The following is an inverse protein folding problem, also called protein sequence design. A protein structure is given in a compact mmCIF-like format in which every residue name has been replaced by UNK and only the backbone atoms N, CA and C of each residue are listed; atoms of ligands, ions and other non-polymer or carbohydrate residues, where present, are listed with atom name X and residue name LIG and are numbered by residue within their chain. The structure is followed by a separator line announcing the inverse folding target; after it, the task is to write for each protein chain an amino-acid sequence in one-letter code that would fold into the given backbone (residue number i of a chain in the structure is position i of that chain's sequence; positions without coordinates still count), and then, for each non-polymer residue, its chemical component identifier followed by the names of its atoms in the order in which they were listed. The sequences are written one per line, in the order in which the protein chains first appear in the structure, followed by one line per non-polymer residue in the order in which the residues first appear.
data_IF_860721901510
#
_entry.id   IF_860721901510
#
_cell.length_a   1.000
_cell.length_b   1.000
_cell.length_c   1.000
_cell.angle_alpha   90.00
_cell.angle_beta   90.00
_cell.angle_gamma   90.00
#
_symmetry.space_group_name_H-M   'P 1'
#
loop_
_entity.id
_entity.type
_entity.pdbx_description
1 polymer ?
#
# COMPACT_ATOMS: atom_id res chain seq x y z
N UNK A 1 16.73 10.24 20.30
CA UNK A 1 15.78 11.64 20.07
C UNK A 1 14.82 11.80 20.76
N UNK A 2 14.01 12.81 21.75
CA UNK A 2 13.31 12.57 22.35
C UNK A 2 12.27 13.13 21.46
N UNK A 3 11.01 12.13 20.66
CA UNK A 3 10.03 12.13 19.91
C UNK A 3 8.92 12.82 21.30
N UNK A 4 9.36 14.07 22.05
CA UNK A 4 8.41 15.06 22.38
C UNK A 4 8.48 16.38 21.87
N UNK A 5 8.87 16.57 20.41
CA UNK A 5 7.89 18.20 19.94
C UNK A 5 6.92 17.74 19.82
N UNK A 6 6.06 18.57 20.38
CA UNK A 6 4.71 18.77 20.27
C UNK A 6 4.50 18.91 18.63
N UNK A 7 3.56 18.18 18.28
CA UNK A 7 3.29 18.05 16.74
C UNK A 7 1.83 18.47 16.83
N UNK A 8 2.16 19.89 16.76
CA UNK A 8 1.37 21.40 16.88
C UNK A 8 0.33 21.62 15.52
N UNK A 9 0.81 21.12 14.44
CA UNK A 9 0.40 21.64 13.50
C UNK A 9 -0.45 20.48 12.40
N UNK A 10 -1.29 19.59 12.52
CA UNK A 10 -1.78 18.58 11.37
C UNK A 10 -1.40 19.08 10.09
N UNK A 11 -1.48 20.45 9.58
CA UNK A 11 -1.04 20.29 7.96
C UNK A 11 0.55 20.56 7.84
N UNK A 12 1.18 20.84 8.48
CA UNK A 12 2.65 20.28 8.44
C UNK A 12 2.77 18.35 8.35
N UNK A 13 2.43 18.30 9.21
CA UNK A 13 2.64 16.48 9.22
C UNK A 13 1.78 15.76 8.38
N UNK A 14 0.48 16.28 7.86
CA UNK A 14 -0.06 15.96 6.29
C UNK A 14 1.05 16.53 5.55
N UNK A 15 1.31 17.40 5.45
CA UNK A 15 2.64 17.70 4.18
C UNK A 15 3.33 16.87 4.20
N UNK A 16 4.15 16.65 5.35
CA UNK A 16 5.19 15.46 5.48
C UNK A 16 4.79 14.35 4.90
N UNK A 17 3.67 13.75 5.47
CA UNK A 17 3.31 12.33 5.17
C UNK A 17 2.97 12.58 3.98
N UNK A 18 2.43 13.47 3.24
CA UNK A 18 2.48 13.68 1.43
C UNK A 18 3.67 13.24 0.46
N UNK A 19 4.55 13.73 1.32
CA UNK A 19 6.58 13.81 0.78
C UNK A 19 6.84 12.47 1.22
N UNK A 20 6.58 11.98 2.11
CA UNK A 20 7.03 10.38 2.29
C UNK A 20 6.10 9.26 1.71
N UNK A 21 4.83 9.95 1.12
CA UNK A 21 4.34 8.71 0.53
C UNK A 21 4.19 8.97 -1.12
N UNK A 22 5.24 9.80 -1.46
CA UNK A 22 5.54 10.21 -2.87
C UNK A 22 6.58 9.58 -2.41
N UNK A 23 7.84 8.92 -1.83
CA UNK A 23 8.78 8.61 -1.88
C UNK A 23 8.72 7.35 -1.73
N UNK A 24 7.80 6.91 -1.19
CA UNK A 24 7.39 5.75 -0.96
C UNK A 24 6.91 4.74 -1.69
N UNK A 25 5.80 5.44 -2.75
CA UNK A 25 5.49 5.05 -3.98
C UNK A 25 6.23 4.77 -5.42
N UNK A 26 7.22 6.11 -5.39
CA UNK A 26 8.17 6.04 -6.10
C UNK A 26 9.19 4.41 -6.08
N UNK A 27 9.86 4.54 -5.03
CA UNK A 27 10.70 3.40 -4.47
C UNK A 27 9.97 1.98 -4.68
N UNK A 28 8.82 1.69 -4.22
CA UNK A 28 8.01 0.98 -4.56
C UNK A 28 7.69 0.46 -5.88
N UNK A 29 7.40 1.49 -6.76
CA UNK A 29 7.52 0.82 -8.28
C UNK A 29 9.14 0.47 -8.81
N UNK A 30 9.77 1.71 -8.37
CA UNK A 30 11.03 1.17 -8.94
C UNK A 30 11.47 -0.13 -8.62
N UNK A 31 11.34 -0.38 -7.35
CA UNK A 31 11.93 -2.00 -6.85
C UNK A 31 11.34 -2.85 -7.29
N UNK A 32 9.58 -2.57 -7.23
CA UNK A 32 9.01 -3.76 -7.79
C UNK A 32 8.57 -4.01 -8.56
N UNK A 33 8.39 -2.76 -10.03
CA UNK A 33 8.05 -3.11 -11.02
C UNK A 33 8.97 -4.01 -11.73
N UNK A 34 10.28 -4.89 -12.12
CA UNK A 34 10.72 -5.23 -12.60
C UNK A 34 10.06 -6.86 -12.26
N UNK A 35 9.80 -6.83 -10.86
CA UNK A 35 9.27 -8.51 -10.59
C UNK A 35 7.90 -8.35 -10.88
N UNK A 36 7.23 -7.47 -11.04
CA UNK A 36 5.38 -7.24 -11.71
C UNK A 36 5.85 -8.02 -13.28
N UNK A 37 6.55 -6.92 -14.02
CA UNK A 37 6.91 -7.45 -15.11
C UNK A 37 7.32 -8.54 -15.24
N UNK A 38 7.74 -9.14 -14.82
CA UNK A 38 8.38 -10.92 -15.48
C UNK A 38 6.82 -11.50 -14.53
N UNK A 39 6.27 -11.46 -13.55
CA UNK A 39 5.22 -11.66 -13.32
C UNK A 39 4.04 -11.87 -14.20
N UNK A 40 3.94 -11.01 -14.41
CA UNK A 40 2.84 -10.52 -15.70
C UNK A 40 3.03 -11.13 -16.97
N UNK A 41 4.79 -11.53 -17.61
CA UNK A 41 4.87 -12.02 -18.77
C UNK A 41 4.65 -13.70 -18.44
N UNK A 42 5.00 -14.12 -17.24
CA UNK A 42 4.57 -15.36 -16.93
C UNK A 42 3.34 -15.80 -17.34
N UNK A 43 2.36 -15.15 -17.22
CA UNK A 43 1.03 -15.14 -16.54
C UNK A 43 0.06 -15.17 -18.20
N UNK A 44 1.03 -14.06 -18.67
CA UNK A 44 0.15 -13.61 -20.26
C UNK A 44 0.97 -14.17 -21.48
N UNK A 45 2.05 -14.65 -21.34
CA UNK A 45 2.95 -14.21 -22.82
C UNK A 45 3.30 -16.22 -23.16
N UNK A 46 2.75 -16.22 -24.20
CA UNK A 46 3.43 -17.99 -24.45
C UNK A 46 4.81 -17.81 -24.80
N UNK A 47 5.51 -18.73 -23.87
CA UNK A 47 6.84 -18.89 -23.78
C UNK A 47 7.05 -18.87 -22.65
N UNK A 48 6.72 -18.38 -21.72
CA UNK A 48 7.43 -18.37 -20.63
C UNK A 48 6.71 -19.25 -19.06
N UNK A 49 5.43 -19.90 -20.04
CA UNK A 49 4.56 -20.38 -19.23
C UNK A 49 5.07 -21.69 -18.00
N UNK A 50 6.31 -21.83 -18.35
CA UNK A 50 7.08 -23.68 -17.81
C UNK A 50 8.13 -22.69 -17.66
N UNK A 51 8.22 -21.35 -17.37
CA UNK A 51 10.25 -20.81 -16.98
C UNK A 51 9.77 -20.66 -15.36
N UNK A 52 10.40 -21.20 -14.34
CA UNK A 52 10.78 -20.10 -13.70
C UNK A 52 11.22 -18.58 -13.59
N UNK A 53 10.66 -17.68 -11.99
CA UNK A 53 11.30 -16.64 -12.31
C UNK A 53 12.37 -16.10 -12.22
N UNK A 54 13.61 -16.49 -11.83
CA UNK A 54 14.79 -16.20 -12.67
C UNK A 54 15.18 -16.38 -13.88
N UNK A 55 14.38 -17.15 -14.96
CA UNK A 55 14.75 -17.81 -16.22
C UNK A 55 14.50 -16.84 -16.99
N UNK A 56 12.61 -16.79 -16.55
CA UNK A 56 11.85 -15.13 -16.94
C UNK A 56 12.44 -14.23 -16.97
N UNK A 57 13.43 -13.67 -16.20
CA UNK A 57 14.37 -12.55 -15.64
C UNK A 57 15.41 -12.37 -16.64
N UNK A 58 16.26 -13.83 -16.65
CA UNK A 58 17.17 -13.62 -17.18
C UNK A 58 16.99 -14.06 -18.88
N UNK A 59 16.07 -13.81 -19.80
CA UNK A 59 15.33 -13.96 -20.68
C UNK A 59 15.12 -12.72 -21.27
N UNK A 60 14.04 -12.07 -20.40
CA UNK A 60 13.89 -10.58 -20.62
C UNK A 60 15.27 -9.78 -20.36
N UNK A 61 15.86 -9.76 -19.76
CA UNK A 61 17.15 -9.19 -19.46
C UNK A 61 17.84 -8.94 -20.68
N UNK A 62 18.14 -10.69 -21.29
CA UNK A 62 18.45 -10.57 -22.51
C UNK A 62 18.27 -10.15 -23.59
N UNK A 63 16.65 -10.30 -23.62
CA UNK A 63 15.85 -9.69 -25.22
C UNK A 63 15.68 -8.26 -25.19
N UNK A 64 15.50 -7.93 -23.96
CA UNK A 64 14.77 -6.50 -23.88
C UNK A 64 15.52 -5.54 -23.22
N UNK A 65 16.86 -5.91 -22.68
CA UNK A 65 17.59 -5.23 -21.38
C UNK A 65 16.88 -4.73 -20.44
N UNK A 66 16.90 -3.85 -19.51
CA UNK A 66 16.49 -2.94 -18.73
C UNK A 66 15.00 -2.39 -19.09
N UNK A 67 15.21 -1.50 -20.50
CA UNK A 67 13.95 -1.15 -20.77
C UNK A 67 12.76 -2.09 -21.08
N UNK A 68 12.94 -3.59 -21.31
CA UNK A 68 12.01 -4.37 -21.03
C UNK A 68 11.40 -4.56 -19.95
N UNK A 69 12.41 -4.83 -18.59
CA UNK A 69 11.18 -4.93 -17.20
C UNK A 69 10.74 -3.39 -16.29
N UNK A 70 11.12 -2.10 -17.32
CA UNK A 70 10.41 -0.84 -16.86
C UNK A 70 9.50 -0.81 -17.89
N UNK A 71 8.96 -1.43 -18.78
CA UNK A 71 8.18 -1.04 -19.92
C UNK A 71 6.81 -1.23 -19.32
N UNK A 72 6.16 0.56 -19.14
CA UNK A 72 5.23 0.65 -18.62
C UNK A 72 4.76 0.65 -17.43
N UNK A 73 5.64 1.12 -16.54
CA UNK A 73 6.14 1.66 -14.74
C UNK A 73 5.61 3.14 -14.75
N UNK A 74 5.11 3.66 -16.01
CA UNK A 74 4.86 5.50 -15.63
C UNK A 74 3.05 5.16 -15.03
N UNK A 75 2.44 4.66 -15.86
CA UNK A 75 0.67 4.40 -15.16
C UNK A 75 1.62 4.14 -13.26
N UNK A 76 1.98 2.95 -13.46
CA UNK A 76 1.57 2.44 -11.94
C UNK A 76 2.34 3.64 -10.75
N UNK A 77 3.40 4.03 -11.35
CA UNK A 77 4.08 4.90 -10.82
C UNK A 77 3.76 6.03 -10.05
N UNK A 78 2.77 6.77 -11.16
CA UNK A 78 1.45 8.24 -10.82
C UNK A 78 1.18 7.29 -10.48
N UNK A 79 0.07 6.42 -10.24
CA UNK A 79 -0.90 6.51 -9.97
C UNK A 79 -0.54 5.94 -7.99
N UNK A 80 0.28 4.94 -8.43
CA UNK A 80 0.78 5.00 -6.73
C UNK A 80 1.45 5.69 -6.19
N UNK A 81 1.98 6.68 -6.49
CA UNK A 81 2.60 8.44 -5.90
C UNK A 81 0.94 8.85 -5.21
N UNK A 82 0.29 9.02 -6.33
CA UNK A 82 -1.29 9.80 -6.18
C UNK A 82 -1.69 9.10 -4.44
N UNK A 83 -1.87 8.03 -4.61
CA UNK A 83 -3.22 7.20 -3.39
C UNK A 83 -2.14 7.02 -2.32
N UNK A 84 -0.75 6.96 -2.60
CA UNK A 84 -0.12 6.88 -1.01
C UNK A 84 0.51 7.92 -0.74
N UNK A 85 0.98 8.75 -1.04
CA UNK A 85 0.80 10.23 -0.46
C UNK A 85 -0.38 10.39 -0.34
N UNK A 86 -1.76 10.63 -0.57
CA UNK A 86 -3.14 10.87 -0.04
C UNK A 86 -3.16 9.78 1.36
N UNK A 87 -2.68 9.14 1.67
CA UNK A 87 -2.88 7.76 2.65
C UNK A 87 -2.40 8.78 3.71
N UNK A 88 -0.96 8.64 3.21
CA UNK A 88 0.27 9.09 4.52
C UNK A 88 -0.20 10.42 5.21
N UNK A 89 -0.33 11.24 3.88
CA UNK A 89 -0.84 12.61 4.36
C UNK A 89 -2.45 12.58 5.30
N UNK A 90 -3.08 12.30 5.20
CA UNK A 90 -4.48 12.13 5.79
C UNK A 90 -4.07 11.26 7.10
N UNK A 91 -3.11 10.39 7.20
CA UNK A 91 -2.80 9.29 8.10
C UNK A 91 -2.23 10.48 8.94
N UNK A 92 -1.19 10.95 8.94
CA UNK A 92 -0.31 11.88 9.60
C UNK A 92 -1.47 13.47 10.67
N UNK A 93 -2.01 13.96 9.31
CA UNK A 93 -2.43 14.70 9.67
C UNK A 93 -4.10 14.28 10.83
N UNK A 94 -4.98 13.21 10.47
CA UNK A 94 -5.76 12.63 11.48
C UNK A 94 -4.85 11.93 12.55
N UNK A 95 -3.94 11.65 13.17
CA UNK A 95 -2.90 11.39 14.21
C UNK A 95 -3.09 12.76 15.01
N UNK A 96 -2.42 13.60 14.25
CA UNK A 96 -1.99 14.82 15.02
C UNK A 96 -3.16 15.68 15.36
N UNK A 97 -4.58 15.73 14.87
CA UNK A 97 -6.23 15.94 14.73
C UNK A 97 -6.84 15.51 15.90
N UNK A 98 -6.33 14.20 15.77
CA UNK A 98 -6.84 13.28 17.35
C UNK A 98 -6.09 13.41 18.43
N UNK A 99 -4.97 13.89 18.59
CA UNK A 99 -4.19 14.07 19.92
C UNK A 99 -5.17 14.57 20.83
N UNK A 100 -5.79 14.26 21.37
CA UNK A 100 -6.82 14.57 22.75
C UNK A 100 -6.67 13.25 23.78
N UNK A 101 -7.01 13.09 25.21
CA UNK A 101 -6.94 12.39 25.55
C UNK A 101 -7.39 11.56 25.86
N UNK A 102 -8.57 11.65 25.26
CA UNK A 102 -9.77 10.62 25.01
C UNK A 102 -9.04 9.65 23.95
N UNK A 103 -8.33 9.89 22.56
CA UNK A 103 -8.13 9.24 21.52
C UNK A 103 -6.53 8.94 21.87
N UNK A 104 -5.98 9.18 23.07
CA UNK A 104 -5.28 8.66 23.52
C UNK A 104 -4.93 7.62 23.84
N UNK A 105 -6.37 6.94 24.95
CA UNK A 105 -6.20 5.77 25.35
C UNK A 105 -6.49 4.51 25.21
N UNK A 106 -5.74 3.69 25.20
CA UNK A 106 -5.20 2.61 25.18
C UNK A 106 -6.11 1.67 24.91
N UNK A 107 -6.62 0.56 24.03
CA UNK A 107 -7.21 -0.34 23.72
C UNK A 107 -6.81 -1.53 25.12
N UNK A 108 -7.92 -2.10 25.54
CA UNK A 108 -7.35 -3.63 26.93
C UNK A 108 -6.95 -4.37 25.58
N UNK A 109 -6.06 -5.51 26.19
CA UNK A 109 -5.62 -6.70 25.36
C UNK A 109 -4.57 -6.03 24.48
N UNK A 110 -4.35 -4.76 23.74
CA UNK A 110 -3.85 -4.81 22.42
C UNK A 110 -1.98 -4.27 23.04
N UNK A 111 -2.25 -4.76 23.81
CA UNK A 111 0.28 -3.88 24.18
C UNK A 111 -0.07 -2.63 23.75
N UNK A 112 -0.73 -1.57 24.67
CA UNK A 112 -0.85 -0.33 24.48
C UNK A 112 -1.37 -0.01 23.33
N UNK A 113 -2.09 -0.20 22.23
CA UNK A 113 -2.40 0.46 21.04
C UNK A 113 -3.59 1.45 21.33
N UNK A 114 -3.14 2.74 20.82
CA UNK A 114 -4.12 3.97 21.08
C UNK A 114 -5.25 4.04 19.64
N UNK A 115 -6.39 4.04 20.49
CA UNK A 115 -7.56 4.40 19.69
C UNK A 115 -7.27 5.27 18.53
N UNK A 116 -6.67 6.76 18.48
CA UNK A 116 -6.09 7.32 17.39
C UNK A 116 -5.25 6.77 16.29
N UNK A 117 -4.62 5.34 16.65
CA UNK A 117 -3.56 4.80 15.69
C UNK A 117 -4.85 4.14 14.92
N UNK A 118 -5.81 3.45 15.16
CA UNK A 118 -6.96 2.77 14.58
C UNK A 118 -7.61 3.47 13.38
N UNK A 119 -8.28 4.74 14.30
CA UNK A 119 -8.93 5.79 13.56
C UNK A 119 -8.49 6.13 12.41
N UNK A 120 -7.59 6.51 12.81
CA UNK A 120 -6.35 7.26 11.54
C UNK A 120 -5.86 6.54 10.43
N UNK A 121 -5.48 4.67 10.73
CA UNK A 121 -5.55 3.92 9.53
C UNK A 121 -6.87 3.97 9.31
N UNK A 122 -8.30 4.03 9.55
CA UNK A 122 -9.36 3.64 8.81
C UNK A 122 -9.77 4.86 7.85
N UNK A 123 -10.42 6.08 8.31
CA UNK A 123 -9.75 7.05 7.49
C UNK A 123 -8.22 7.16 6.84
N UNK A 124 -7.55 7.01 6.88
CA UNK A 124 -6.36 7.27 6.06
C UNK A 124 -6.68 6.11 4.25
N UNK A 125 -7.12 5.19 4.74
CA UNK A 125 -7.35 3.88 3.81
C UNK A 125 -8.76 3.99 3.23
N UNK A 126 -9.65 4.89 3.75
CA UNK A 126 -11.01 5.17 2.86
C UNK A 126 -10.50 5.94 2.26
N UNK A 127 -9.67 7.06 2.57
CA UNK A 127 -9.25 8.22 1.54
C UNK A 127 -8.69 7.79 0.41
N UNK A 128 -7.38 6.79 0.57
CA UNK A 128 -6.97 6.34 0.06
C UNK A 128 -8.05 5.33 -1.44
N UNK A 129 -8.77 4.46 -0.67
CA UNK A 129 -9.76 3.75 -1.66
C UNK A 129 -10.59 4.54 -2.61
N UNK A 130 -11.11 5.65 -2.14
CA UNK A 130 -11.59 6.88 -2.88
C UNK A 130 -10.85 7.15 -4.47
N UNK A 131 -9.60 6.75 -3.68
CA UNK A 131 -8.16 8.13 -5.46
C UNK A 131 -8.46 6.25 -6.05
N UNK A 132 -7.90 5.18 -5.20
CA UNK A 132 -7.86 4.39 -5.95
C UNK A 132 -8.38 3.51 -6.69
N UNK A 133 -9.69 3.31 -6.52
CA UNK A 133 -10.50 2.48 -6.92
C UNK A 133 -10.57 2.99 -8.24
N UNK A 134 -10.78 4.70 -8.49
CA UNK A 134 -11.45 4.90 -9.88
C UNK A 134 -9.94 4.62 -11.04
N UNK A 135 -8.47 4.63 -10.37
CA UNK A 135 -7.28 4.74 -11.66
C UNK A 135 -6.90 3.05 -11.70
N UNK A 136 -7.49 2.21 -10.57
CA UNK A 136 -7.41 0.65 -10.78
C UNK A 136 -8.32 -0.26 -11.74
N UNK A 137 -9.92 0.71 -12.01
CA UNK A 137 -10.79 0.54 -12.80
C UNK A 137 -10.21 0.73 -13.90
N UNK A 138 -9.44 2.34 -14.31
CA UNK A 138 -9.39 2.96 -15.59
C UNK A 138 -8.19 2.06 -16.24
N UNK A 139 -7.27 1.18 -15.26
CA UNK A 139 -6.32 0.38 -15.57
C UNK A 139 -6.50 -0.87 -16.61
N UNK A 140 -7.54 -1.61 -15.69
CA UNK A 140 -7.94 -2.96 -15.63
C UNK A 140 -9.21 -2.72 -17.40
N UNK A 141 -9.94 -1.48 -17.63
CA UNK A 141 -10.89 -1.30 -18.28
C UNK A 141 -9.80 -1.14 -19.68
N UNK A 142 -8.64 -0.36 -19.91
CA UNK A 142 -7.28 -0.26 -20.86
C UNK A 142 -7.10 -1.44 -21.26
N UNK A 143 -6.47 -2.55 -20.17
CA UNK A 143 -6.17 -3.97 -20.43
C UNK A 143 -6.95 -4.62 -21.11
N UNK A 144 -8.04 -4.87 -20.83
CA UNK A 144 -9.32 -5.81 -21.72
C UNK A 144 -9.64 -4.60 -22.52
N UNK A 145 -9.29 -3.74 -22.93
CA UNK A 145 -9.82 -3.05 -24.33
C UNK A 145 -11.28 -2.46 -24.56
N UNK A 146 -11.96 -2.27 -22.98
CA UNK A 146 -13.27 -1.73 -22.63
C UNK A 146 -13.08 -0.40 -22.59
N UNK A 147 -14.15 0.10 -23.29
CA UNK A 147 -14.48 1.66 -22.46
C UNK A 147 -14.72 1.62 -21.59
N UNK A 148 -14.09 2.98 -20.69
CA UNK A 148 -14.48 2.84 -19.13
C UNK A 148 -15.87 3.82 -19.56
N UNK A 149 -16.58 3.43 -17.84
CA UNK A 149 -17.51 4.33 -18.09
C UNK A 149 -17.55 5.30 -16.93
N UNK A 150 -17.78 6.45 -16.68
CA UNK A 150 -18.13 7.23 -15.23
C UNK A 150 -18.93 6.54 -14.49
N UNK A 151 -20.00 6.20 -14.37
CA UNK A 151 -20.65 5.34 -13.67
C UNK A 151 -20.72 3.80 -12.83
N UNK A 152 -19.52 2.94 -13.82
CA UNK A 152 -19.03 1.81 -13.19
C UNK A 152 -17.77 2.21 -12.51
N UNK A 153 -17.32 3.10 -12.39
CA UNK A 153 -15.93 3.55 -11.91
C UNK A 153 -15.28 3.47 -10.25
N UNK A 154 -16.94 2.96 -9.47
CA UNK A 154 -16.58 2.45 -8.15
C UNK A 154 -16.99 1.61 -8.51
N UNK A 155 -17.06 0.51 -9.05
CA UNK A 155 -17.68 -0.77 -9.10
C UNK A 155 -16.77 -1.77 -8.65
N UNK A 156 -16.77 -2.31 -7.39
CA UNK A 156 -16.25 -3.26 -6.55
C UNK A 156 -15.70 -2.26 -5.25
N UNK A 157 -15.78 -1.22 -5.37
CA UNK A 157 -15.69 0.07 -3.85
C UNK A 157 -15.61 -0.87 -2.82
N UNK A 158 -16.93 -1.39 -2.26
CA UNK A 158 -16.79 -2.17 -0.93
C UNK A 158 -15.44 -3.63 -0.86
N UNK A 159 -15.56 -3.83 -1.93
CA UNK A 159 -13.81 -5.01 -1.51
C UNK A 159 -12.81 -4.43 -1.34
N UNK A 160 -12.57 -3.39 -2.43
CA UNK A 160 -11.53 -2.55 -1.98
C UNK A 160 -11.16 -1.75 -0.96
N UNK A 161 -12.69 -1.31 -0.54
CA UNK A 161 -12.21 -0.76 0.66
C UNK A 161 -12.24 -1.87 2.20
N UNK A 162 -12.75 -2.79 2.45
CA UNK A 162 -12.39 -3.23 2.76
C UNK A 162 -11.30 -4.16 2.34
N UNK A 163 -10.41 -4.37 2.25
CA UNK A 163 -9.28 -4.76 1.86
C UNK A 163 -7.65 -3.81 2.34
N UNK A 164 -8.40 -2.75 1.66
CA UNK A 164 -7.49 -1.65 2.02
C UNK A 164 -7.68 -0.94 3.48
N UNK A 165 -8.78 -0.91 3.80
CA UNK A 165 -8.37 -0.82 5.76
C UNK A 165 -8.42 -1.72 6.38
N UNK A 166 -8.80 -2.92 5.72
CA UNK A 166 -8.10 -4.01 6.62
C UNK A 166 -6.12 -4.12 6.58
N UNK A 167 -6.18 -4.43 5.56
CA UNK A 167 -4.10 -3.99 5.17
C UNK A 167 -3.43 -3.12 6.11
N UNK A 168 -4.21 -1.83 5.55
CA UNK A 168 -3.27 -0.77 6.29
C UNK A 168 -3.81 -0.96 7.92
N UNK A 169 -4.99 -0.95 8.44
CA UNK A 169 -5.12 -0.62 9.86
C UNK A 169 -4.03 -2.14 10.33
N UNK A 170 -4.25 -3.03 9.79
CA UNK A 170 -3.38 -4.12 10.66
C UNK A 170 -1.90 -4.17 10.77
N UNK A 171 -1.22 -3.36 9.44
CA UNK A 171 -0.27 -3.21 9.10
C UNK A 171 0.60 -2.01 10.64
N UNK A 172 -0.29 -0.80 10.62
CA UNK A 172 -0.27 0.32 11.60
C UNK A 172 -0.18 -0.34 13.13
N UNK A 173 -1.20 -0.96 13.11
CA UNK A 173 -1.22 -2.11 14.48
C UNK A 173 -0.09 -2.73 14.68
N UNK A 174 0.23 -3.49 13.75
CA UNK A 174 2.05 -4.39 13.82
C UNK A 174 2.73 -3.37 13.75
N UNK A 175 2.83 -2.31 13.64
CA UNK A 175 3.86 -1.32 13.11
C UNK A 175 4.20 -0.86 14.94
N UNK A 176 3.18 -0.38 15.29
CA UNK A 176 3.18 0.49 16.89
C UNK A 176 3.29 -0.60 17.46
N UNK A 177 2.35 -2.19 17.91
CA UNK A 177 2.80 -3.32 18.44
C UNK A 177 4.23 -3.30 18.18
N UNK A 178 5.11 -3.52 17.16
CA UNK A 178 6.59 -3.39 16.93
C UNK A 178 7.39 -2.68 17.59
N UNK A 179 7.04 -1.23 17.61
CA UNK A 179 7.66 0.18 18.24
C UNK A 179 7.96 -0.30 19.76
N UNK A 180 6.43 -0.70 20.16
CA UNK A 180 6.48 -0.66 21.80
C UNK A 180 7.28 -2.12 22.39
N UNK A 181 7.06 -3.33 22.08
CA UNK A 181 7.73 -3.95 22.23
C UNK A 181 9.32 -4.62 21.80
N UNK A 182 9.84 -4.21 21.07
CA UNK A 182 10.99 -3.99 20.70
C UNK A 182 11.40 -2.67 20.67
N UNK A 183 11.38 -1.96 21.15
CA UNK A 183 12.08 -0.69 20.96
C UNK A 183 13.75 -0.63 21.17
N UNK A 184 14.19 -1.39 21.55
CA UNK A 184 16.28 -1.54 21.54
C UNK A 184 16.27 -1.61 20.07
N UNK A 185 15.35 -2.81 19.43
CA UNK A 185 15.70 -3.32 17.87
C UNK A 185 15.25 -2.20 17.20
N UNK A 186 14.39 -1.52 16.77
CA UNK A 186 13.76 -0.20 16.83
C UNK A 186 14.95 0.98 16.43
N UNK A 187 15.62 1.07 17.76
CA UNK A 187 16.87 1.62 17.57
C UNK A 187 17.68 1.91 16.68
N UNK A 188 17.98 0.87 16.43
CA UNK A 188 19.44 0.63 15.43
C UNK A 188 18.85 1.21 14.17
N UNK A 189 19.90 2.25 13.82
CA UNK A 189 19.55 2.87 12.38
C UNK A 189 19.93 1.68 11.68
N UNK A 190 18.84 1.94 10.49
CA UNK A 190 17.88 1.57 9.23
C UNK A 190 17.92 -0.19 9.59
N UNK A 191 18.42 -1.06 10.21
CA UNK A 191 18.01 -2.32 10.14
C UNK A 191 16.66 -2.49 11.13
N UNK A 192 16.41 -1.84 12.41
CA UNK A 192 15.39 -1.85 13.10
C UNK A 192 14.22 -1.52 12.69
N UNK A 193 13.95 -0.45 11.68
CA UNK A 193 12.56 -0.27 11.45
C UNK A 193 12.30 -0.72 9.88
N UNK A 194 13.37 -1.61 9.52
CA UNK A 194 13.18 -2.39 7.93
C UNK A 194 13.15 -3.47 8.46
N UNK A 195 13.43 -4.42 9.51
CA UNK A 195 12.76 -5.65 9.62
C UNK A 195 11.57 -5.70 10.49
N UNK A 196 11.01 -4.54 11.18
CA UNK A 196 9.56 -4.20 12.49
C UNK A 196 8.72 -4.16 11.07
N UNK A 197 8.97 -3.21 10.31
CA UNK A 197 7.77 -3.05 9.23
C UNK A 197 8.04 -3.77 8.13
N UNK A 198 9.32 -4.87 7.63
CA UNK A 198 8.96 -5.74 6.63
C UNK A 198 7.51 -7.18 7.44
N UNK A 199 8.13 -7.21 8.83
CA UNK A 199 7.43 -8.63 9.13
C UNK A 199 5.76 -8.03 9.28
N UNK A 200 5.49 -7.03 10.12
CA UNK A 200 4.31 -6.58 10.31
C UNK A 200 3.49 -6.38 8.73
N UNK A 201 3.71 -5.65 7.71
CA UNK A 201 3.67 -5.80 6.36
C UNK A 201 3.44 -7.55 5.67
N UNK A 202 4.44 -8.21 5.69
CA UNK A 202 4.06 -9.79 5.83
C UNK A 202 2.81 -10.18 6.56
N UNK A 203 2.51 -10.16 7.90
CA UNK A 203 1.57 -10.64 8.81
C UNK A 203 0.23 -9.61 8.06
N UNK A 204 0.22 -8.20 7.53
CA UNK A 204 -0.91 -7.78 6.96
C UNK A 204 -1.08 -8.44 5.71
N UNK A 205 -0.45 -8.48 5.44
CA UNK A 205 -0.67 -9.03 3.89
C UNK A 205 -1.46 -10.95 4.05
N UNK A 206 -0.85 -11.24 5.04
CA UNK A 206 -1.46 -12.69 5.53
C UNK A 206 -3.30 -12.84 5.65
N UNK A 207 -3.38 -11.87 6.94
CA UNK A 207 -4.48 -11.44 7.41
C UNK A 207 -5.63 -11.12 6.09
N UNK A 208 -4.77 -9.95 5.49
CA UNK A 208 -5.76 -9.54 4.10
C UNK A 208 -5.90 -10.36 2.72
N UNK A 209 -5.25 -11.79 2.70
CA UNK A 209 -4.81 -12.47 1.97
C UNK A 209 -6.50 -12.94 1.20
N UNK A 210 -7.54 -13.36 1.39
CA UNK A 210 -8.55 -14.04 1.22
C UNK A 210 -9.40 -12.49 1.17
N UNK A 211 -8.94 -11.50 1.01
CA UNK A 211 -9.61 -10.35 0.63
C UNK A 211 -9.60 -9.79 -0.71
N UNK A 212 -8.40 -9.68 -0.78
CA UNK A 212 -7.32 -10.24 -1.95
C UNK A 212 -7.97 -11.60 -3.10
N UNK A 213 -7.76 -12.07 -2.98
CA UNK A 213 -8.74 -13.28 -3.37
C UNK A 213 -10.30 -12.95 -3.96
N UNK A 214 -10.99 -12.34 -3.38
CA UNK A 214 -12.30 -11.87 -3.43
C UNK A 214 -12.72 -10.60 -4.27
N UNK A 215 -11.64 -9.63 -3.75
CA UNK A 215 -11.15 -8.60 -4.83
C UNK A 215 -10.80 -9.24 -6.42
N UNK A 216 -10.05 -9.30 -6.59
CA UNK A 216 -9.63 -10.02 -7.64
C UNK A 216 -10.76 -10.70 -9.05
N UNK A 217 -11.73 -11.50 -8.32
CA UNK A 217 -12.77 -12.54 -8.20
C UNK A 217 -13.70 -11.64 -8.80
N UNK A 218 -14.43 -10.87 -8.08
CA UNK A 218 -15.60 -9.39 -8.28
C UNK A 218 -14.78 -8.83 -9.27
N UNK A 219 -13.77 -8.39 -9.21
CA UNK A 219 -13.09 -7.48 -10.12
C UNK A 219 -12.98 -7.86 -11.73
N UNK A 220 -12.81 -9.39 -11.70
CA UNK A 220 -12.72 -9.95 -13.33
C UNK A 220 -14.25 -10.69 -13.42
N UNK A 221 -14.87 -10.92 -12.83
CA UNK A 221 -16.65 -11.61 -13.09
C UNK A 221 -16.99 -10.62 -13.70
N UNK A 222 -17.32 -8.87 -13.06
CA UNK A 222 -17.61 -7.99 -13.91
C UNK A 222 -17.11 -7.44 -15.20
N UNK A 223 -15.70 -7.85 -15.56
CA UNK A 223 -15.14 -8.04 -17.00
C UNK A 223 -16.30 -8.80 -17.87
N UNK A 224 -16.75 -9.90 -17.47
CA UNK A 224 -17.58 -10.70 -18.37
C UNK A 224 -18.86 -10.32 -18.56
#
# INVERSE_FOLDING_TARGET
MTHNEERTHWFKEGAIGLGVGVLYGVTNTCVGHPFDTIKTKMQAQAGFESSGMFQSFSKTFRSDGIRGLYRGCVPPLIGSGIYRSAQFAVFEAMYTFLDNQAMKKEIPFTAGLQIRVVVGGVIASTARAIIECPLEYAKISRQIGRSWTLRKVYTGFGVTWIRTVGLMTSYFIFVDSGRRNFNEYFQRPLLGPFLISGLAATAAWWIVWPFEYMKSQVQGHYGQ
#
